data_IF_859115562329
#
_entry.id   IF_859115562329
#
_cell.length_a   1.000
_cell.length_b   1.000
_cell.length_c   1.000
_cell.angle_alpha   90.00
_cell.angle_beta   90.00
_cell.angle_gamma   90.00
#
_symmetry.space_group_name_H-M   'P 1'
#
loop_
_entity.id
_entity.type
_entity.pdbx_description
1 polymer ?
#
# COMPACT_ATOMS: atom_id res chain seq x y z
N UNK A 1 10.33 -1.17 10.93
CA UNK A 1 9.28 -1.83 10.41
C UNK A 1 8.81 -3.01 11.26
N UNK A 2 7.17 -3.49 11.20
CA UNK A 2 6.94 -5.14 11.78
C UNK A 2 5.52 -5.58 10.90
N UNK A 3 5.94 -6.18 10.19
CA UNK A 3 4.27 -7.01 9.14
C UNK A 3 3.80 -7.40 9.91
N UNK A 4 3.80 -7.80 11.35
CA UNK A 4 2.75 -8.31 11.93
C UNK A 4 1.84 -7.11 12.63
N UNK A 5 1.99 -5.73 12.67
CA UNK A 5 0.61 -4.65 13.01
C UNK A 5 -0.46 -5.07 12.94
N UNK A 6 -0.49 -5.79 11.60
CA UNK A 6 -2.06 -6.10 11.27
C UNK A 6 -2.87 -6.60 12.41
N UNK A 7 -1.97 -7.63 12.74
CA UNK A 7 -2.66 -8.58 14.25
C UNK A 7 -2.15 -7.82 15.74
N UNK A 8 -0.97 -7.29 15.82
CA UNK A 8 -0.40 -6.53 16.80
C UNK A 8 -1.49 -5.47 17.55
N UNK A 9 -1.52 -4.79 16.49
CA UNK A 9 -2.43 -3.74 16.91
C UNK A 9 -3.69 -3.91 17.17
N UNK A 10 -4.73 -4.28 16.73
CA UNK A 10 -6.10 -5.33 17.47
C UNK A 10 -5.76 -5.74 18.98
N UNK A 11 -5.22 -6.14 19.04
CA UNK A 11 -4.56 -7.33 20.39
C UNK A 11 -4.24 -5.88 21.44
N UNK A 12 -3.47 -5.16 20.50
CA UNK A 12 -3.27 -3.92 21.71
C UNK A 12 -2.21 -4.08 22.30
N UNK A 13 -1.26 -4.42 21.30
CA UNK A 13 0.33 -4.50 21.91
C UNK A 13 0.79 -3.10 21.84
N UNK A 14 0.42 -2.36 20.23
CA UNK A 14 1.16 -1.19 20.52
C UNK A 14 -0.37 0.08 20.63
N UNK A 15 -0.11 1.64 20.85
CA UNK A 15 -0.98 2.10 20.97
C UNK A 15 -0.58 3.33 19.64
N UNK A 16 0.11 3.10 18.86
CA UNK A 16 0.21 3.91 17.78
C UNK A 16 1.28 3.15 16.95
N UNK A 17 1.58 3.05 15.69
CA UNK A 17 2.11 2.95 14.35
C UNK A 17 2.22 3.66 13.74
N UNK A 18 3.21 3.99 12.83
CA UNK A 18 3.38 4.31 11.61
C UNK A 18 3.08 3.17 10.46
N UNK A 19 2.22 3.16 9.32
CA UNK A 19 1.87 1.28 8.56
C UNK A 19 1.09 2.04 7.39
N UNK A 20 0.98 1.45 6.38
CA UNK A 20 0.96 1.30 5.49
C UNK A 20 -1.28 1.08 5.47
N UNK A 21 -1.73 2.44 4.74
CA UNK A 21 -2.77 2.12 4.70
C UNK A 21 -3.75 0.73 4.66
N UNK A 22 -3.79 0.50 3.57
CA UNK A 22 -4.12 -0.65 3.14
C UNK A 22 -4.07 -2.25 4.79
N UNK A 23 -3.11 -2.19 5.10
CA UNK A 23 -2.65 -2.72 6.30
C UNK A 23 -3.50 -2.68 7.57
N UNK A 24 -3.74 -1.04 7.77
CA UNK A 24 -4.34 0.08 8.72
C UNK A 24 -5.38 -0.41 8.83
N UNK A 25 -6.22 -0.42 7.04
CA UNK A 25 -7.57 -0.79 7.14
C UNK A 25 -7.96 -2.00 7.65
N UNK A 26 -7.16 -3.00 7.33
CA UNK A 26 -7.47 -4.58 7.64
C UNK A 26 -7.45 -4.46 9.27
N UNK A 27 -6.12 -3.83 10.19
CA UNK A 27 -6.71 -3.76 11.17
C UNK A 27 -7.55 -3.15 11.93
N UNK A 28 -8.01 -2.19 11.52
CA UNK A 28 -9.60 -1.80 11.90
C UNK A 28 -10.99 -2.21 11.38
N UNK A 29 -10.65 -3.10 10.54
CA UNK A 29 -11.87 -4.05 10.51
C UNK A 29 -11.87 -5.07 11.33
N UNK A 30 -10.70 -5.51 12.32
CA UNK A 30 -10.42 -6.28 12.99
C UNK A 30 -10.88 -5.64 14.29
N UNK A 31 -10.32 -4.02 14.43
CA UNK A 31 -10.81 -3.68 16.04
C UNK A 31 -11.16 -1.87 15.35
N UNK A 32 -12.53 -1.85 15.38
CA UNK A 32 -13.21 -0.58 14.50
C UNK A 32 -12.90 0.26 15.80
N UNK A 33 -12.14 0.34 16.58
CA UNK A 33 -11.31 1.47 17.62
C UNK A 33 -10.33 2.05 17.39
N UNK A 34 -9.81 1.14 15.91
CA UNK A 34 -8.56 1.84 15.31
C UNK A 34 -8.75 3.25 14.58
N UNK A 35 -8.11 4.22 14.41
CA UNK A 35 -7.92 5.14 13.65
C UNK A 35 -6.69 5.53 12.55
N UNK A 36 -6.87 5.63 11.21
CA UNK A 36 -5.81 5.91 10.49
C UNK A 36 -5.77 8.10 10.40
N UNK A 37 -4.74 8.25 10.10
CA UNK A 37 -4.31 9.45 10.25
C UNK A 37 -3.33 9.93 9.24
N UNK A 38 -3.81 10.83 8.47
CA UNK A 38 -2.21 11.52 7.51
C UNK A 38 -1.23 12.42 8.65
N UNK A 39 -0.61 12.14 8.33
CA UNK A 39 0.83 13.96 8.70
C UNK A 39 0.33 14.72 8.02
N UNK A 40 0.66 15.59 9.23
CA UNK A 40 0.68 17.24 8.24
C UNK A 40 1.40 17.54 7.31
N UNK A 41 2.88 17.20 7.96
CA UNK A 41 4.42 16.95 6.74
C UNK A 41 4.49 16.26 5.95
N UNK A 42 3.37 15.34 5.42
CA UNK A 42 3.22 14.83 3.96
C UNK A 42 3.36 13.20 4.64
N UNK A 43 2.96 12.53 3.40
CA UNK A 43 2.75 11.25 3.53
C UNK A 43 3.75 10.71 2.37
N UNK A 44 3.94 9.45 2.40
CA UNK A 44 4.75 9.28 1.06
C UNK A 44 4.37 8.31 0.05
N UNK A 45 4.00 7.98 -1.02
CA UNK A 45 3.18 7.66 -1.89
C UNK A 45 4.08 6.98 -2.93
N UNK A 46 3.36 5.39 -3.24
CA UNK A 46 3.93 4.16 -4.33
C UNK A 46 2.96 3.73 -5.15
N UNK A 47 3.57 3.25 -5.75
CA UNK A 47 2.71 2.34 -6.73
C UNK A 47 3.34 0.96 -6.93
N UNK A 48 3.02 0.13 -6.99
CA UNK A 48 3.43 -0.91 -7.23
C UNK A 48 2.83 -1.74 -8.32
N UNK A 49 3.73 -2.29 -9.52
CA UNK A 49 3.68 -2.90 -10.75
C UNK A 49 3.91 -3.76 -11.11
N UNK A 50 3.50 -4.13 -11.99
CA UNK A 50 3.81 -5.60 -12.81
C UNK A 50 4.39 -5.37 -13.57
N UNK A 51 5.62 -6.18 -13.66
CA UNK A 51 6.57 -6.14 -15.14
C UNK A 51 6.85 -7.76 -15.94
N UNK A 52 7.32 -7.60 -17.16
CA UNK A 52 7.50 -8.84 -17.79
C UNK A 52 9.42 -8.52 -17.52
N UNK A 53 10.20 -9.40 -16.93
CA UNK A 53 11.32 -9.30 -16.82
C UNK A 53 12.13 -9.46 -18.65
N UNK A 54 13.14 -8.90 -18.91
CA UNK A 54 14.04 -9.15 -20.40
C UNK A 54 13.86 -10.22 -20.81
N UNK A 55 14.77 -11.39 -20.00
CA UNK A 55 14.84 -11.91 -19.91
C UNK A 55 13.47 -13.67 -19.72
N UNK A 56 12.52 -13.02 -20.17
CA UNK A 56 10.98 -13.81 -19.50
C UNK A 56 11.21 -15.03 -21.03
N UNK A 57 10.92 -16.03 -20.40
CA UNK A 57 10.59 -16.79 -21.77
C UNK A 57 8.95 -17.16 -22.20
N UNK A 58 8.24 -17.00 -21.21
CA UNK A 58 7.02 -16.90 -21.61
C UNK A 58 5.78 -15.71 -21.33
N UNK A 59 6.58 -14.59 -22.50
CA UNK A 59 6.13 -13.37 -22.80
C UNK A 59 4.70 -13.41 -22.51
N UNK A 60 3.80 -14.03 -24.41
CA UNK A 60 2.79 -13.71 -24.40
C UNK A 60 1.62 -14.45 -22.90
N UNK A 61 2.04 -15.45 -22.42
CA UNK A 61 0.97 -15.77 -21.47
C UNK A 61 0.92 -15.16 -19.91
N UNK A 62 2.31 -14.38 -20.03
CA UNK A 62 2.67 -12.72 -19.02
C UNK A 62 1.53 -11.55 -19.16
N UNK A 63 1.93 -11.22 -20.52
CA UNK A 63 0.93 -10.45 -21.26
C UNK A 63 -0.83 -10.73 -21.02
N UNK A 64 -1.34 -12.22 -20.97
CA UNK A 64 -2.60 -12.75 -21.04
C UNK A 64 -2.67 -12.47 -19.48
N UNK A 65 -2.20 -12.78 -18.66
CA UNK A 65 -2.18 -12.64 -16.94
C UNK A 65 -2.33 -11.24 -16.85
N UNK A 66 -1.28 -10.24 -17.01
CA UNK A 66 -1.58 -8.39 -16.93
C UNK A 66 -2.81 -8.27 -17.12
N UNK A 67 -3.25 -8.22 -18.74
CA UNK A 67 -4.33 -8.02 -19.02
C UNK A 67 -5.61 -8.44 -18.12
N UNK A 68 -6.04 -10.06 -17.30
CA UNK A 68 -6.73 -10.47 -16.96
C UNK A 68 -6.79 -9.66 -15.79
N UNK A 69 -5.40 -9.32 -14.68
CA UNK A 69 -5.62 -9.10 -13.33
C UNK A 69 -6.11 -7.07 -13.92
N UNK A 70 -5.94 -6.69 -14.71
CA UNK A 70 -6.48 -5.39 -14.77
C UNK A 70 -7.82 -4.74 -15.63
N UNK A 71 -8.11 -6.33 -15.59
CA UNK A 71 -9.97 -6.53 -15.91
C UNK A 71 -10.57 -5.78 -14.46
N UNK A 72 -11.38 -4.70 -14.93
CA UNK A 72 -11.88 -4.23 -13.69
C UNK A 72 -12.95 -4.56 -12.39
N UNK A 73 -13.29 -5.68 -12.56
CA UNK A 73 -13.81 -6.48 -12.12
C UNK A 73 -13.06 -7.76 -10.92
N UNK A 74 -11.83 -7.98 -11.79
CA UNK A 74 -10.23 -9.05 -11.19
C UNK A 74 -9.35 -7.80 -10.46
N UNK A 75 -9.66 -6.27 -11.17
CA UNK A 75 -8.74 -5.58 -9.99
C UNK A 75 -9.91 -4.86 -9.22
N UNK A 76 -10.48 -5.30 -8.53
CA UNK A 76 -11.73 -4.84 -7.89
C UNK A 76 -11.54 -5.88 -6.63
N UNK A 77 -11.42 -7.68 -6.98
CA UNK A 77 -11.07 -8.47 -6.42
C UNK A 77 -10.06 -8.77 -5.61
N UNK A 78 -8.70 -8.02 -6.05
CA UNK A 78 -7.36 -7.81 -5.78
C UNK A 78 -7.63 -6.60 -4.84
N UNK A 79 -8.09 -5.45 -4.91
CA UNK A 79 -8.51 -4.45 -3.48
C UNK A 79 -9.11 -4.92 -2.46
N UNK A 80 -10.14 -5.86 -3.27
CA UNK A 80 -10.95 -6.21 -2.16
C UNK A 80 -10.36 -7.22 -1.00
N UNK A 81 -9.30 -7.83 -1.34
CA UNK A 81 -8.64 -8.16 -0.69
C UNK A 81 -7.58 -7.78 0.14
N UNK A 82 -6.43 -7.24 -0.57
CA UNK A 82 -5.30 -6.44 0.18
C UNK A 82 -6.02 -4.84 0.84
N UNK A 83 -6.65 -4.57 0.26
CA UNK A 83 -7.40 -3.13 1.17
C UNK A 83 -6.98 -2.01 0.58
N UNK A 84 -6.39 -1.93 -0.33
CA UNK A 84 -5.69 -0.96 -1.31
C UNK A 84 -6.89 -0.81 -2.67
N UNK A 85 -5.84 0.65 -2.75
CA UNK A 85 -6.62 1.41 -3.91
C UNK A 85 -5.94 0.81 -5.15
N UNK A 86 -6.54 0.93 -6.27
CA UNK A 86 -6.02 0.37 -7.42
C UNK A 86 -6.27 1.62 -8.70
N UNK A 87 -5.06 1.70 -9.50
CA UNK A 87 -5.44 1.85 -10.72
C UNK A 87 -5.92 1.99 -12.01
N UNK A 88 -6.78 0.96 -12.19
CA UNK A 88 -7.86 0.69 -12.93
C UNK A 88 -9.38 1.21 -12.91
N UNK A 89 -9.24 2.12 -14.38
CA UNK A 89 -10.68 2.92 -14.19
C UNK A 89 -11.29 1.77 -14.20
N UNK A 90 -13.13 2.24 -13.55
CA UNK A 90 -14.23 1.49 -13.75
C UNK A 90 -13.92 0.20 -13.12
N UNK A 91 -13.08 -0.19 -12.05
CA UNK A 91 -12.94 -0.96 -11.04
C UNK A 91 -13.54 -0.54 -9.95
N UNK A 92 -13.92 0.64 -9.09
CA UNK A 92 -14.35 1.04 -8.10
C UNK A 92 -16.35 0.83 -8.18
N UNK A 93 -16.63 0.31 -9.38
CA UNK A 93 -17.94 -0.20 -9.38
C UNK A 93 -18.48 -1.43 -8.79
N UNK A 94 -17.19 -2.37 -8.71
CA UNK A 94 -17.16 -3.40 -8.07
C UNK A 94 -16.48 -3.62 -6.77
N UNK A 95 -15.75 -2.34 -6.16
CA UNK A 95 -15.13 -2.34 -5.03
C UNK A 95 -16.29 -2.55 -4.11
N UNK A 96 -15.97 -3.20 -2.84
CA UNK A 96 -16.92 -3.27 -1.45
C UNK A 96 -17.37 -1.64 -1.38
N UNK A 97 -18.84 -1.51 -0.59
CA UNK A 97 -19.13 -0.26 -0.43
C UNK A 97 -18.03 0.40 0.64
N UNK A 98 -17.64 -0.25 1.82
CA UNK A 98 -16.74 0.11 2.90
C UNK A 98 -15.58 0.55 2.42
N UNK A 99 -15.07 0.11 1.22
CA UNK A 99 -13.30 1.25 0.50
C UNK A 99 -13.98 2.38 -0.01
N UNK A 100 -15.22 2.77 -0.47
CA UNK A 100 -15.60 3.96 -1.42
C UNK A 100 -15.54 5.13 -0.42
N UNK A 101 -15.58 4.71 0.79
CA UNK A 101 -15.58 5.64 2.12
C UNK A 101 -13.85 5.92 3.21
N UNK A 102 -13.41 5.03 3.07
CA UNK A 102 -12.84 4.47 4.10
C UNK A 102 -11.20 5.69 3.96
N UNK A 103 -11.06 6.20 4.85
CA UNK A 103 -9.83 7.39 4.86
C UNK A 103 -8.61 6.66 4.47
N UNK A 104 -8.36 5.51 4.49
CA UNK A 104 -7.47 4.68 4.59
C UNK A 104 -6.94 4.64 2.92
N UNK A 105 -8.15 4.34 2.21
CA UNK A 105 -8.39 4.52 0.74
C UNK A 105 -8.91 5.80 -0.01
N UNK A 106 -9.93 6.39 0.43
CA UNK A 106 -9.88 7.91 0.02
C UNK A 106 -9.49 9.07 0.58
N UNK A 107 -8.55 9.36 0.40
CA UNK A 107 -7.45 10.66 0.76
C UNK A 107 -8.61 11.74 0.65
N UNK A 108 -8.64 12.22 2.32
CA UNK A 108 -9.75 13.56 1.92
C UNK A 108 -9.15 14.25 1.89
N UNK A 109 -9.57 15.75 0.86
CA UNK A 109 -9.32 16.61 0.32
C UNK A 109 -8.18 17.52 1.29
N UNK A 110 -8.24 17.68 2.10
CA UNK A 110 -7.35 18.51 2.83
C UNK A 110 -5.78 18.09 3.05
N UNK A 111 -5.52 16.59 2.65
CA UNK A 111 -3.93 15.66 2.46
C UNK A 111 -4.14 15.78 0.98
N UNK A 112 -4.60 15.74 0.15
CA UNK A 112 -4.58 15.28 -1.37
C UNK A 112 -3.47 15.85 -2.08
N UNK A 113 -3.21 16.83 -1.76
CA UNK A 113 -1.42 17.56 -2.33
C UNK A 113 -0.41 17.49 -1.01
N UNK A 114 -0.83 16.75 0.00
CA UNK A 114 0.52 15.86 1.20
C UNK A 114 1.41 15.01 0.47
N UNK A 115 0.28 14.40 -0.15
CA UNK A 115 1.85 12.70 -0.97
C UNK A 115 2.71 13.41 -1.84
N UNK A 116 4.04 12.18 -1.59
CA UNK A 116 4.65 12.96 -2.03
C UNK A 116 5.66 11.31 -2.05
N UNK A 117 6.03 11.19 -3.99
CA UNK A 117 6.65 9.95 -4.32
C UNK A 117 8.05 10.41 -3.97
N UNK A 118 8.62 9.39 -3.38
CA UNK A 118 9.95 9.35 -2.65
C UNK A 118 10.96 8.79 -3.52
N UNK A 119 11.65 9.83 -3.86
CA UNK A 119 12.50 9.52 -5.09
C UNK A 119 13.90 8.74 -4.73
N UNK A 120 14.11 8.07 -6.01
CA UNK A 120 15.29 7.11 -5.65
C UNK A 120 16.68 7.90 -4.44
N UNK A 121 17.05 7.40 -4.08
CA UNK A 121 18.08 7.99 -3.37
C UNK A 121 19.47 7.90 -4.11
N UNK A 122 20.46 8.74 -3.69
CA UNK A 122 21.81 8.46 -4.14
C UNK A 122 22.71 7.33 -3.86
N UNK A 123 23.57 6.49 -4.72
CA UNK A 123 24.85 5.93 -3.94
C UNK A 123 24.94 6.02 -2.60
N UNK A 124 25.77 7.23 -2.49
CA UNK A 124 25.88 7.57 -1.41
C UNK A 124 24.87 7.60 -0.26
N UNK A 125 24.11 8.61 -0.35
CA UNK A 125 22.91 8.17 0.88
C UNK A 125 22.17 6.73 1.02
N UNK A 126 22.19 5.54 0.11
CA UNK A 126 21.80 4.41 0.35
C UNK A 126 23.02 3.39 0.90
N UNK A 127 24.40 3.95 1.08
CA UNK A 127 25.79 3.31 1.40
C UNK A 127 25.43 4.00 2.79
N UNK A 128 25.29 5.13 2.93
CA UNK A 128 24.94 5.50 4.42
C UNK A 128 23.91 4.84 5.41
N UNK A 129 22.69 4.61 4.69
CA UNK A 129 21.51 4.36 5.12
C UNK A 129 21.75 2.52 5.59
N UNK A 130 22.46 1.56 4.21
CA UNK A 130 22.63 0.88 5.06
C UNK A 130 24.30 0.36 5.77
N UNK A 131 24.73 1.04 6.09
CA UNK A 131 25.70 1.33 7.27
C UNK A 131 24.73 1.78 8.35
N UNK A 132 24.44 2.47 8.71
CA UNK A 132 23.29 2.86 10.35
C UNK A 132 22.48 1.60 10.33
N UNK A 133 21.83 0.91 9.30
CA UNK A 133 20.86 0.09 9.79
C UNK A 133 21.81 -1.26 10.01
N UNK A 134 22.80 -1.64 9.56
CA UNK A 134 23.99 -2.66 9.88
C UNK A 134 24.15 -2.65 11.52
N UNK A 135 24.28 -1.19 11.56
CA UNK A 135 24.69 -1.10 13.05
C UNK A 135 23.71 -1.15 14.42
N UNK A 136 22.30 -0.83 13.57
CA UNK A 136 21.26 -0.70 14.60
C UNK A 136 20.63 -2.36 14.47
N UNK A 137 20.99 -3.14 13.69
CA UNK A 137 20.64 -4.84 13.73
C UNK A 137 21.69 -5.56 13.95
N UNK A 138 22.47 -5.10 14.70
CA UNK A 138 23.50 -6.23 15.54
C UNK A 138 23.10 -6.14 16.39
#
# INVERSE_FOLDING_TARGET
FDYGLTEKMPRGDYNAAAYWNGAAFRARLAKPSIRFGYPREGYPVWMDSVVILKSAKNVENAKLFMNFIMEPENAALISSFARYANGITGSEKYMPEDMSTAVEIVVPDEFKNAGVFVPACSKEANDYNTAIWTELTK
#
